data_IF_752246342202
#
_entry.id   IF_752246342202
#
_cell.length_a   1.000
_cell.length_b   1.000
_cell.length_c   1.000
_cell.angle_alpha   90.00
_cell.angle_beta   90.00
_cell.angle_gamma   90.00
#
_symmetry.space_group_name_H-M   'P 1'
#
loop_
_entity.id
_entity.type
_entity.pdbx_description
1 polymer ?
#
# COMPACT_ATOMS: atom_id res chain seq x y z
N UNK A 1 17.18 4.02 -7.56
CA UNK A 1 16.11 2.91 -6.68
C UNK A 1 15.71 3.88 -6.31
N UNK A 2 14.20 3.95 -6.23
CA UNK A 2 12.91 4.23 -5.33
C UNK A 2 13.09 3.58 -3.90
N UNK A 3 13.14 4.17 -2.64
CA UNK A 3 12.13 3.38 -1.59
C UNK A 3 10.77 3.19 -1.66
N UNK A 4 10.46 2.31 -1.06
CA UNK A 4 8.86 1.79 -0.69
C UNK A 4 8.05 2.79 0.66
N UNK A 5 7.36 3.55 0.64
CA UNK A 5 6.44 2.70 1.98
C UNK A 5 5.10 2.90 2.16
N UNK A 6 5.05 1.74 2.33
CA UNK A 6 3.56 0.63 2.50
C UNK A 6 2.67 1.23 4.08
N UNK A 7 1.59 1.52 3.45
CA UNK A 7 0.71 2.00 4.48
C UNK A 7 -0.74 0.84 4.87
N UNK A 8 -0.40 0.41 5.73
CA UNK A 8 -1.32 -0.81 6.12
C UNK A 8 -2.79 -0.07 6.86
N UNK A 9 -3.07 -1.11 7.02
CA UNK A 9 -4.61 -0.79 7.58
C UNK A 9 -4.81 -0.42 9.57
N UNK A 10 -3.96 -0.77 10.08
CA UNK A 10 -3.80 -0.28 11.30
C UNK A 10 -3.78 1.19 11.92
N UNK A 11 -3.85 1.29 13.10
CA UNK A 11 -3.82 3.19 13.70
C UNK A 11 -2.39 3.55 12.87
N UNK A 12 -2.78 4.67 12.64
CA UNK A 12 -1.74 5.68 11.78
C UNK A 12 -1.97 6.86 12.56
N UNK A 13 -0.89 7.20 13.01
CA UNK A 13 -0.69 8.98 13.42
C UNK A 13 -0.40 9.76 12.82
N UNK A 14 -2.05 10.52 12.57
CA UNK A 14 -2.28 10.97 10.95
C UNK A 14 -0.93 12.33 10.71
N UNK A 15 -0.47 13.25 11.68
CA UNK A 15 0.28 14.36 11.40
C UNK A 15 1.16 14.28 11.11
N UNK A 16 2.31 13.03 11.83
CA UNK A 16 3.18 12.26 11.68
C UNK A 16 3.69 11.62 10.17
N UNK A 17 2.80 10.82 9.79
CA UNK A 17 2.61 10.54 8.83
C UNK A 17 2.37 11.16 7.50
N UNK A 18 1.76 11.99 7.59
CA UNK A 18 1.29 13.46 6.30
C UNK A 18 2.87 13.77 6.05
N UNK A 19 3.32 14.43 7.43
CA UNK A 19 4.69 14.78 7.60
C UNK A 19 5.25 14.29 6.54
N UNK A 20 5.51 12.88 7.27
CA UNK A 20 6.65 12.43 6.38
C UNK A 20 6.79 11.77 5.14
N UNK A 21 5.13 11.42 4.44
CA UNK A 21 5.09 11.16 3.10
C UNK A 21 5.22 12.39 2.38
N UNK A 22 5.00 13.06 3.07
CA UNK A 22 5.61 14.91 2.14
C UNK A 22 7.14 15.04 1.84
N UNK A 23 8.05 14.66 2.86
CA UNK A 23 9.23 14.84 3.02
C UNK A 23 10.10 13.73 2.17
N UNK A 24 9.55 12.84 1.93
CA UNK A 24 10.14 11.40 1.24
C UNK A 24 9.58 11.05 -0.34
N UNK A 25 10.49 11.57 -1.17
CA UNK A 25 10.23 10.65 -2.28
C UNK A 25 10.15 9.24 -2.50
N UNK A 26 9.09 8.70 -2.23
CA UNK A 26 9.35 7.07 -2.00
C UNK A 26 7.45 6.65 -3.44
N UNK A 27 7.86 5.45 -3.22
CA UNK A 27 6.82 4.47 -4.14
C UNK A 27 5.93 4.83 -2.93
N UNK A 28 4.60 5.19 -3.08
CA UNK A 28 3.70 4.66 -2.11
C UNK A 28 2.72 3.79 -2.83
N UNK A 29 2.06 2.75 -1.58
CA UNK A 29 1.85 1.41 -1.58
C UNK A 29 1.00 1.69 -0.62
N UNK A 30 -1.14 1.15 -0.82
CA UNK A 30 -1.85 1.20 0.16
C UNK A 30 -2.10 -0.13 0.16
N UNK A 31 -1.45 -0.86 1.67
CA UNK A 31 -2.39 -2.41 1.62
C UNK A 31 -3.36 -2.32 2.41
N UNK A 32 -4.11 -3.16 1.65
CA UNK A 32 -5.95 -3.20 2.11
C UNK A 32 -6.74 -1.96 2.52
N UNK A 33 -7.07 -1.57 4.04
CA UNK A 33 -7.73 -0.85 4.43
C UNK A 33 -6.64 0.37 4.66
N UNK A 34 -5.53 0.09 4.50
CA UNK A 34 -4.28 1.37 4.00
C UNK A 34 -4.99 2.65 2.91
N UNK A 35 -5.67 1.94 2.27
CA UNK A 35 -5.96 3.10 1.29
C UNK A 35 -7.40 4.13 1.85
N UNK A 36 -7.90 3.96 2.69
CA UNK A 36 -8.75 4.82 3.68
C UNK A 36 -8.30 5.78 4.21
N UNK A 37 -6.40 5.56 4.37
CA UNK A 37 -5.62 6.66 5.13
C UNK A 37 -5.54 7.78 4.14
N UNK A 38 -5.56 7.42 2.41
CA UNK A 38 -4.94 8.15 1.25
C UNK A 38 -5.81 9.04 0.78
N UNK A 39 -7.11 8.61 1.04
CA UNK A 39 -8.77 8.97 0.62
C UNK A 39 -8.94 10.19 1.70
N UNK A 40 -8.71 9.60 3.02
CA UNK A 40 -9.11 10.83 3.60
C UNK A 40 -8.19 11.70 3.88
N UNK A 41 -6.98 11.93 3.09
CA UNK A 41 -6.22 13.36 3.07
C UNK A 41 -6.04 13.40 2.01
N UNK A 42 -6.30 13.19 1.01
CA UNK A 42 -6.83 13.39 -0.55
C UNK A 42 -5.42 13.31 -1.37
N UNK A 43 -4.71 12.18 -0.84
CA UNK A 43 -3.82 11.40 -1.64
C UNK A 43 -3.98 10.21 -2.65
N UNK A 44 -2.71 9.56 -3.36
CA UNK A 44 -2.75 8.62 -4.31
C UNK A 44 -1.87 8.20 -3.88
N UNK A 45 -2.05 6.27 -3.69
CA UNK A 45 -0.66 5.53 -3.61
C UNK A 45 -0.37 5.51 -5.37
N UNK A 46 0.54 4.91 -5.50
CA UNK A 46 1.00 4.14 -6.69
C UNK A 46 0.62 3.04 -6.97
N UNK A 47 0.43 2.31 -5.90
CA UNK A 47 -0.56 1.20 -6.09
C UNK A 47 -1.23 0.51 -4.76
N UNK A 48 -2.04 -0.31 -5.10
CA UNK A 48 -3.50 -0.68 -3.80
C UNK A 48 -3.21 -2.29 -4.27
N UNK A 49 -3.04 -3.14 -2.89
CA UNK A 49 -2.67 -4.32 -3.13
C UNK A 49 -3.63 -4.86 -1.51
N UNK A 50 -4.55 -5.85 -1.82
CA UNK A 50 -5.66 -6.39 -1.11
C UNK A 50 -6.61 -7.06 -1.64
N UNK A 51 -7.54 -8.22 -0.69
CA UNK A 51 -8.31 -8.34 -1.21
C UNK A 51 -10.11 -7.75 -1.13
N UNK A 52 -9.45 -6.70 -0.55
CA UNK A 52 -10.41 -5.22 -0.19
C UNK A 52 -11.71 -5.48 0.14
N UNK A 53 -11.99 -6.90 1.34
CA UNK A 53 -13.13 -6.90 2.00
C UNK A 53 -13.52 -6.32 3.10
N UNK A 54 -12.08 -5.69 3.95
CA UNK A 54 -12.18 -4.73 4.72
C UNK A 54 -12.80 -2.82 5.21
N UNK A 55 -12.38 -2.99 3.38
CA UNK A 55 -12.37 -1.50 2.57
C UNK A 55 -14.38 -1.15 3.50
N UNK A 56 -14.10 0.22 3.32
CA UNK A 56 -15.02 1.07 3.31
C UNK A 56 -15.79 1.21 2.03
N UNK A 57 -17.64 1.88 2.17
CA UNK A 57 -18.18 1.84 0.49
C UNK A 57 -17.50 2.76 0.07
N UNK A 58 -17.04 3.85 0.09
CA UNK A 58 -15.84 5.21 -0.24
C UNK A 58 -14.79 4.39 -0.80
N UNK A 59 -14.26 3.56 -0.07
CA UNK A 59 -13.26 2.57 -0.65
C UNK A 59 -13.40 1.39 -1.96
N UNK A 60 -14.35 1.02 -1.84
CA UNK A 60 -14.71 0.21 -2.83
C UNK A 60 -15.08 0.87 -3.87
N UNK A 61 -16.03 1.78 -3.99
CA UNK A 61 -16.61 2.58 -4.79
C UNK A 61 -15.34 3.77 -5.48
N UNK A 62 -14.17 4.23 -4.85
CA UNK A 62 -13.32 4.28 -5.40
C UNK A 62 -12.14 3.73 -6.76
N UNK A 63 -11.82 1.94 -5.65
CA UNK A 63 -11.70 1.10 -6.84
C UNK A 63 -12.55 0.69 -7.89
N UNK A 64 -13.87 0.56 -7.64
CA UNK A 64 -14.92 0.28 -9.20
C UNK A 64 -14.26 1.39 -9.88
N UNK A 65 -14.39 2.23 -9.90
CA UNK A 65 -14.39 3.80 -10.83
C UNK A 65 -13.12 3.71 -11.43
N UNK A 66 -11.42 3.36 -10.50
CA UNK A 66 -10.39 2.91 -11.26
C UNK A 66 -10.73 1.33 -12.04
N UNK A 67 -11.74 0.92 -11.88
CA UNK A 67 -11.52 -0.64 -12.81
C UNK A 67 -12.69 -0.13 -13.86
N UNK A 68 -13.64 0.40 -14.06
CA UNK A 68 -14.09 0.84 -14.70
C UNK A 68 -13.45 1.48 -15.90
N UNK A 69 -12.55 2.38 -15.71
CA UNK A 69 -11.88 3.20 -16.38
C UNK A 69 -10.34 2.70 -17.45
N UNK A 70 -10.32 1.51 -16.64
CA UNK A 70 -9.31 0.45 -17.82
C UNK A 70 -9.77 -0.38 -18.49
N UNK A 71 -10.72 -0.57 -18.29
CA UNK A 71 -11.72 -1.98 -19.32
C UNK A 71 -11.90 -1.09 -20.37
N UNK A 72 -11.52 0.73 -20.79
CA UNK A 72 -11.52 0.93 -22.36
C UNK A 72 -10.30 1.18 -22.73
N UNK A 73 -9.24 0.51 -22.07
CA UNK A 73 -7.51 0.10 -22.81
C UNK A 73 -7.35 -1.60 -22.70
N UNK A 74 -7.65 -2.00 -24.14
CA UNK A 74 -7.33 -3.06 -24.33
C UNK A 74 -5.94 -3.48 -23.89
N UNK A 75 -5.84 -4.16 -22.72
CA UNK A 75 -4.34 -4.77 -21.94
C UNK A 75 -4.98 -6.32 -21.87
N UNK A 76 -4.29 -7.41 -22.79
CA UNK A 76 -4.54 -8.95 -22.35
C UNK A 76 -3.37 -9.26 -21.49
N UNK A 77 -3.80 -9.66 -20.60
CA UNK A 77 -3.41 -10.73 -19.86
C UNK A 77 -2.26 -10.46 -18.82
N UNK A 78 -2.58 -10.75 -17.25
CA UNK A 78 -1.69 -10.89 -16.47
C UNK A 78 -1.87 -10.51 -14.99
N UNK A 79 -3.28 -10.60 -14.26
CA UNK A 79 -3.46 -10.23 -12.77
C UNK A 79 -2.82 -9.19 -12.42
N UNK A 80 -2.49 -8.23 -13.21
CA UNK A 80 -2.36 -6.87 -12.71
C UNK A 80 -3.27 -5.20 -13.29
N UNK A 81 -4.11 -5.03 -12.81
CA UNK A 81 -4.90 -3.47 -13.76
C UNK A 81 -3.92 -2.35 -13.27
N UNK A 82 -3.43 -1.84 -14.08
CA UNK A 82 -2.67 -0.19 -14.08
C UNK A 82 -3.76 0.64 -14.60
N UNK A 83 -3.91 1.52 -13.35
CA UNK A 83 -5.44 2.65 -13.36
C UNK A 83 -4.64 4.08 -13.38
N UNK A 84 -5.19 4.50 -14.18
CA UNK A 84 -5.31 5.97 -13.94
C UNK A 84 -6.06 7.21 -13.34
N UNK A 85 -5.40 8.00 -12.03
CA UNK A 85 -5.82 8.79 -11.71
C UNK A 85 -5.65 10.32 -11.89
N UNK A 86 -6.33 11.18 -11.73
CA UNK A 86 -6.08 12.46 -11.70
C UNK A 86 -5.32 12.87 -10.23
N UNK A 87 -4.21 13.39 -10.51
CA UNK A 87 -3.50 13.89 -8.65
C UNK A 87 -5.01 15.52 -8.28
N UNK A 88 -5.01 15.44 -6.87
CA UNK A 88 -5.94 16.35 -6.76
C UNK A 88 -4.80 18.02 -6.43
N UNK A 89 -3.62 18.07 -6.52
CA UNK A 89 -3.08 18.83 -7.04
C UNK A 89 -1.69 19.00 -8.08
N UNK A 90 -2.06 19.19 -8.82
CA UNK A 90 -1.67 19.90 -10.68
C UNK A 90 -2.36 18.16 -11.38
N UNK A 91 -1.60 19.30 -12.84
CA UNK A 91 -2.87 18.30 -14.00
C UNK A 91 -2.11 16.91 -14.02
N UNK A 92 -1.56 16.51 -13.65
CA UNK A 92 -0.14 15.24 -13.96
C UNK A 92 -1.40 13.92 -13.35
N UNK A 93 -1.70 13.23 -14.62
CA UNK A 93 -2.85 11.67 -14.62
C UNK A 93 -1.35 10.81 -14.08
N UNK A 94 -1.75 10.18 -12.60
CA UNK A 94 -1.62 9.50 -12.14
C UNK A 94 -1.82 8.25 -12.17
N UNK A 95 -1.38 7.29 -13.04
CA UNK A 95 -1.70 5.58 -13.00
C UNK A 95 -1.34 5.11 -11.63
N UNK A 96 -2.03 4.61 -11.04
CA UNK A 96 -2.45 3.61 -9.55
C UNK A 96 -2.72 2.14 -10.48
N UNK A 97 -1.76 1.18 -9.95
CA UNK A 97 -1.60 0.06 -9.95
C UNK A 97 -2.62 -0.79 -8.74
N UNK A 98 -3.71 -1.34 -9.31
CA UNK A 98 -4.41 -2.01 -8.22
C UNK A 98 -4.41 -3.59 -8.88
N UNK A 99 -3.68 -4.16 -7.64
CA UNK A 99 -3.47 -6.01 -7.27
C UNK A 99 -4.46 -6.42 -6.43
N UNK A 100 -5.35 -6.81 -7.00
CA UNK A 100 -6.89 -7.62 -5.94
C UNK A 100 -5.86 -9.21 -6.02
N UNK A 101 -6.17 -9.49 -4.42
CA UNK A 101 -5.31 -10.81 -3.55
C UNK A 101 -7.21 -11.48 -3.52
N UNK A 102 -6.64 -12.79 -3.63
CA UNK A 102 -7.19 -13.99 -3.33
C UNK A 102 -7.98 -14.14 -1.44
N UNK A 103 -8.79 -13.96 -1.39
CA UNK A 103 -8.97 -14.03 0.32
C UNK A 103 -8.40 -15.10 0.94
N UNK A 104 -8.21 -16.77 0.05
CA UNK A 104 -7.46 -17.66 0.67
C UNK A 104 -5.82 -17.82 0.94
N UNK A 105 -5.67 -16.70 0.61
CA UNK A 105 -4.27 -16.74 0.90
C UNK A 105 -3.77 -17.32 1.97
N UNK A 106 -2.50 -17.55 2.36
CA UNK A 106 -1.79 -17.58 3.79
C UNK A 106 -1.27 -16.34 4.13
N UNK A 107 -0.59 -15.79 3.51
CA UNK A 107 0.23 -14.00 3.27
C UNK A 107 -1.15 -12.82 4.23
N UNK A 108 -0.31 -12.19 5.05
CA UNK A 108 -1.23 -11.12 4.98
C UNK A 108 -1.48 -10.16 3.87
N UNK A 109 -1.64 -9.14 3.79
CA UNK A 109 -2.02 -7.98 2.40
C UNK A 109 -0.74 -6.96 2.62
N UNK A 110 -0.23 -7.37 3.88
CA UNK A 110 0.81 -6.20 4.50
C UNK A 110 2.14 -6.97 3.86
N UNK A 111 2.31 -8.57 4.23
CA UNK A 111 3.01 -9.22 3.56
C UNK A 111 3.19 -9.36 2.06
N UNK A 112 1.69 -9.10 1.25
CA UNK A 112 1.64 -9.47 -0.12
C UNK A 112 2.37 -8.14 -0.72
N UNK A 113 2.02 -6.90 0.07
CA UNK A 113 2.37 -5.97 -0.42
C UNK A 113 3.89 -5.43 -0.17
N UNK A 114 4.60 -5.88 0.40
CA UNK A 114 5.90 -5.82 1.09
C UNK A 114 6.53 -6.78 -0.36
N UNK A 115 6.16 -7.83 -0.22
CA UNK A 115 6.45 -9.14 -1.61
C UNK A 115 6.07 -8.39 -3.04
N UNK A 116 5.51 -7.65 -3.39
CA UNK A 116 5.52 -6.78 -4.33
C UNK A 116 6.79 -6.27 -4.29
N UNK A 117 6.64 -5.28 -3.67
CA UNK A 117 7.53 -3.82 -3.41
C UNK A 117 9.30 -4.63 -3.83
N UNK A 118 9.67 -5.83 -2.57
CA UNK A 118 10.65 -6.58 -3.22
C UNK A 118 11.05 -7.30 -4.86
N UNK A 119 9.83 -7.54 -5.21
CA UNK A 119 9.72 -8.21 -6.60
C UNK A 119 9.75 -7.12 -7.86
N UNK A 120 9.60 -5.90 -7.36
CA UNK A 120 9.62 -4.58 -8.27
C UNK A 120 11.25 -4.03 -7.93
N UNK A 121 12.10 -4.52 -6.90
CA UNK A 121 13.56 -3.84 -6.94
C UNK A 121 13.35 -2.97 -5.94
N UNK A 122 12.31 -3.08 -4.71
CA UNK A 122 12.72 -2.11 -3.31
C UNK A 122 13.84 -2.60 -3.09
N UNK A 123 14.65 -2.14 -2.23
CA UNK A 123 15.56 -2.48 -1.46
C UNK A 123 15.30 -1.63 0.17
N UNK A 124 14.70 -0.74 0.29
CA UNK A 124 14.60 -0.21 1.23
C UNK A 124 13.27 0.00 1.84
N UNK A 125 12.67 -0.35 2.48
CA UNK A 125 10.75 -0.40 2.84
C UNK A 125 10.47 -0.25 3.68
N UNK A 126 9.25 1.12 4.10
CA UNK A 126 9.20 1.77 5.68
C UNK A 126 7.60 1.37 5.67
N UNK A 127 7.25 0.44 6.66
CA UNK A 127 5.76 -0.09 6.56
C UNK A 127 5.11 1.14 7.77
N UNK A 128 4.15 1.93 7.38
CA UNK A 128 3.08 2.32 8.53
C UNK A 128 1.72 1.47 8.75
N UNK A 129 1.01 1.37 9.99
CA UNK A 129 -0.01 0.99 10.25
C UNK A 129 0.07 -0.29 10.73
N UNK A 130 1.53 -0.67 11.46
CA UNK A 130 1.43 -2.25 11.71
C UNK A 130 1.57 -2.03 13.17
N UNK A 131 1.84 -1.00 14.00
CA UNK A 131 2.47 -1.12 15.07
C UNK A 131 0.56 -0.74 15.95
N UNK A 132 -0.22 -1.85 15.86
CA UNK A 132 -1.15 -1.24 16.53
C UNK A 132 -1.79 -2.08 18.00
N UNK A 133 -2.92 -1.78 18.58
CA UNK A 133 -3.01 -2.82 19.87
C UNK A 133 -3.33 -3.84 20.26
N UNK A 134 -3.16 -4.49 18.77
CA UNK A 134 -3.16 -6.20 18.18
C UNK A 134 -1.65 -6.37 18.73
N UNK A 135 -1.43 -7.05 19.45
CA UNK A 135 -0.03 -8.13 19.80
C UNK A 135 0.26 -8.81 18.99
N UNK A 136 -0.94 -9.82 19.09
CA UNK A 136 -1.16 -10.84 17.66
C UNK A 136 -0.48 -10.57 16.70
N UNK A 137 -1.27 -9.15 15.77
CA UNK A 137 -0.98 -8.63 14.69
C UNK A 137 0.71 -8.22 14.61
N UNK A 138 0.90 -7.06 15.92
CA UNK A 138 2.21 -7.10 15.75
C UNK A 138 3.59 -7.89 15.91
N UNK A 139 3.13 -8.91 16.07
CA UNK A 139 4.28 -10.40 16.19
C UNK A 139 4.01 -10.78 15.01
N UNK A 140 3.02 -10.67 14.00
CA UNK A 140 3.65 -11.76 12.90
C UNK A 140 3.79 -10.34 11.83
N UNK A 141 3.77 -9.03 12.41
CA UNK A 141 4.58 -8.27 11.50
C UNK A 141 6.03 -7.83 11.79
N UNK A 142 6.44 -8.27 13.22
CA UNK A 142 7.96 -8.60 12.70
C UNK A 142 8.36 -9.81 12.25
N UNK A 143 8.02 -10.57 11.84
CA UNK A 143 8.12 -11.79 10.77
C UNK A 143 8.60 -10.79 9.72
N UNK A 144 7.44 -10.11 9.29
CA UNK A 144 8.02 -9.34 8.15
C UNK A 144 9.56 -9.09 8.27
N UNK A 145 10.20 -8.30 8.47
CA UNK A 145 11.60 -7.89 9.11
C UNK A 145 12.76 -8.89 8.45
N UNK A 146 12.01 -10.22 9.05
CA UNK A 146 13.12 -11.76 9.10
C UNK A 146 12.76 -11.84 7.37
N UNK A 147 11.85 -11.86 6.96
CA UNK A 147 11.32 -12.11 5.59
C UNK A 147 12.04 -11.39 3.96
N UNK A 148 11.77 -9.97 4.67
CA UNK A 148 12.16 -9.43 3.79
C UNK A 148 14.17 -9.43 3.63
N UNK A 149 14.40 -9.44 5.13
CA UNK A 149 16.18 -9.44 4.97
C UNK A 149 16.46 -11.21 4.20
N UNK A 150 15.58 -11.96 4.35
CA UNK A 150 16.12 -12.73 3.40
C UNK A 150 16.19 -13.03 2.02
N UNK A 151 14.78 -11.65 1.73
CA UNK A 151 14.70 -11.56 0.35
C UNK A 151 15.75 -10.50 -0.33
N UNK A 152 16.64 -9.91 0.58
CA UNK A 152 17.79 -9.08 0.35
C UNK A 152 17.19 -7.38 0.38
N UNK A 153 16.25 -7.22 1.22
CA UNK A 153 15.52 -6.18 1.50
C UNK A 153 15.60 -6.13 2.95
N UNK A 154 15.44 -4.40 2.88
CA UNK A 154 15.58 -4.01 4.63
C UNK A 154 13.93 -3.26 4.88
N UNK A 155 13.43 -3.46 6.22
CA UNK A 155 12.17 -3.31 6.32
C UNK A 155 12.28 -2.43 7.58
N UNK A 156 11.75 -1.21 8.10
CA UNK A 156 11.50 -0.61 8.67
C UNK A 156 9.93 -0.43 9.36
N UNK A 157 9.93 -0.95 10.37
CA UNK A 157 8.18 -0.15 10.85
C UNK A 157 8.02 1.16 11.35
N UNK A 158 7.66 1.81 11.06
CA UNK A 158 7.18 2.81 10.94
C UNK A 158 5.90 3.47 11.94
N UNK A 159 6.19 4.21 13.23
CA UNK A 159 4.93 4.94 13.66
C UNK A 159 5.86 6.41 14.20
N UNK A 160 4.83 7.00 14.98
CA UNK A 160 5.39 8.23 15.90
C UNK A 160 6.63 8.11 16.80
N UNK A 161 6.68 7.08 17.37
CA UNK A 161 7.32 6.81 18.75
C UNK A 161 8.79 5.28 17.97
N UNK A 162 8.36 4.68 16.86
CA UNK A 162 9.36 3.84 16.97
C UNK A 162 10.09 3.87 15.40
N UNK A 163 10.89 3.69 14.82
CA UNK A 163 11.50 3.45 13.48
C UNK A 163 13.10 2.74 13.24
#
# INVERSE_FOLDING_TARGET
MKDVIIVSGGNIQRDFALDFLKKNEACLIAADKGLEFFLEHQLLPDAVIGDFDSLSEDGKKFLEIQEEKSMDSEIPYGGMNEWKVQKGFGNEIKEIKVIRLRPEKDDSDTQSAMNYAIRTGAKEIMIFGVTGNRVDHLMANFGLLILAQNQGAEVTLVDRYNY
#
